data_IF_065863779535
#
_entry.id   IF_065863779535
#
_cell.length_a   1.000
_cell.length_b   1.000
_cell.length_c   1.000
_cell.angle_alpha   90.00
_cell.angle_beta   90.00
_cell.angle_gamma   90.00
#
_symmetry.space_group_name_H-M   'P 1'
#
loop_
_entity.id
_entity.type
_entity.pdbx_description
1 polymer ?
#
# COMPACT_ATOMS: atom_id res chain seq x y z
N UNK A 1 -5.42 47.67 -8.42
CA UNK A 1 -3.86 46.91 -8.53
C UNK A 1 -3.30 46.57 -7.11
N UNK A 2 -3.74 46.03 -6.75
CA UNK A 2 -3.72 44.88 -5.34
C UNK A 2 -2.34 44.37 -5.26
N UNK A 3 -2.11 45.05 -4.07
CA UNK A 3 -0.57 44.80 -3.00
C UNK A 3 -0.39 42.96 -3.32
N UNK A 4 0.66 42.02 -3.55
CA UNK A 4 0.94 40.91 -3.21
C UNK A 4 1.16 41.15 -1.73
N UNK A 5 0.67 40.22 -1.12
CA UNK A 5 0.36 39.58 0.44
C UNK A 5 1.81 38.99 0.64
N UNK A 6 2.87 39.87 1.17
CA UNK A 6 3.99 38.85 1.32
C UNK A 6 4.48 38.33 2.71
N UNK A 7 3.53 36.58 2.53
CA UNK A 7 3.82 35.93 3.87
C UNK A 7 5.01 35.89 4.22
N UNK A 8 4.87 36.50 5.60
CA UNK A 8 5.37 36.84 6.78
C UNK A 8 5.65 35.66 7.07
N UNK A 9 7.15 34.90 6.66
CA UNK A 9 8.11 33.89 7.22
C UNK A 9 8.17 34.06 8.25
N UNK A 10 7.82 33.53 9.44
CA UNK A 10 7.69 33.68 11.02
C UNK A 10 9.18 33.20 11.21
N UNK A 11 10.23 33.76 11.47
CA UNK A 11 11.72 33.57 11.76
C UNK A 11 11.19 32.35 13.28
N UNK A 12 11.31 31.05 12.65
CA UNK A 12 12.26 30.32 13.81
C UNK A 12 11.70 30.09 14.95
N UNK A 13 9.93 30.08 14.93
CA UNK A 13 9.27 29.72 16.59
C UNK A 13 9.97 27.98 16.51
N UNK A 14 10.93 27.81 17.93
CA UNK A 14 11.47 26.54 17.94
C UNK A 14 10.49 25.52 17.84
N UNK A 15 10.38 24.70 16.74
CA UNK A 15 9.16 24.08 16.63
C UNK A 15 9.44 22.46 17.92
N UNK A 16 8.93 23.26 19.32
CA UNK A 16 8.96 22.21 20.48
C UNK A 16 8.19 21.11 19.93
N UNK A 17 9.15 20.15 19.94
CA UNK A 17 8.85 18.35 19.51
C UNK A 17 7.55 18.27 20.55
N UNK A 18 6.72 18.02 19.95
CA UNK A 18 4.85 17.94 20.86
C UNK A 18 5.62 16.84 21.45
N UNK A 19 5.84 17.08 23.11
CA UNK A 19 6.62 15.99 24.01
C UNK A 19 5.21 15.18 24.60
N UNK A 20 4.19 14.76 23.78
CA UNK A 20 3.41 14.01 24.10
C UNK A 20 2.54 13.94 22.57
N UNK A 21 2.84 12.97 21.88
CA UNK A 21 2.18 12.61 20.82
C UNK A 21 0.84 11.44 21.63
N UNK A 22 -0.61 12.15 21.50
CA UNK A 22 -1.61 11.15 21.88
C UNK A 22 -1.30 9.64 21.59
N UNK A 23 -1.37 8.60 22.53
CA UNK A 23 -1.09 7.37 22.38
C UNK A 23 -2.46 7.01 21.82
N UNK A 24 -2.08 6.08 20.10
CA UNK A 24 -3.09 5.99 19.44
C UNK A 24 -3.09 4.47 19.82
N UNK A 25 -4.04 3.95 20.59
CA UNK A 25 -4.54 2.76 20.94
C UNK A 25 -4.76 2.33 19.66
N UNK A 26 -4.41 1.31 19.16
CA UNK A 26 -4.32 0.44 17.75
C UNK A 26 -3.67 -0.79 17.80
N UNK A 27 -4.20 -1.60 17.43
CA UNK A 27 -4.06 -3.12 17.06
C UNK A 27 -2.86 -2.88 15.95
N UNK A 28 -1.55 -1.90 16.04
CA UNK A 28 -0.84 -1.80 14.88
C UNK A 28 -0.49 -3.66 14.22
N UNK A 29 -1.04 -3.35 13.30
CA UNK A 29 -1.25 -5.20 12.52
C UNK A 29 -0.07 -4.83 11.57
N UNK A 30 1.26 -5.81 12.31
CA UNK A 30 2.90 -5.19 11.27
C UNK A 30 2.61 -6.42 10.09
N UNK A 31 2.92 -5.34 8.79
CA UNK A 31 3.29 -6.54 7.65
C UNK A 31 3.50 -7.77 7.69
N UNK A 32 3.11 -8.29 7.98
CA UNK A 32 3.43 -10.34 7.95
C UNK A 32 2.95 -10.45 6.60
N UNK A 33 4.32 -11.90 6.50
CA UNK A 33 3.86 -12.64 5.16
C UNK A 33 4.09 -11.44 3.73
N UNK A 34 3.90 -11.95 2.51
CA UNK A 34 3.94 -11.60 1.62
C UNK A 34 3.31 -10.29 0.91
N UNK A 35 2.25 -10.04 1.33
CA UNK A 35 1.28 -8.48 1.76
C UNK A 35 2.45 -7.75 2.24
N UNK A 36 2.74 -7.82 3.34
CA UNK A 36 4.12 -7.14 3.97
C UNK A 36 4.99 -6.91 3.20
N UNK A 37 5.49 -7.80 2.86
CA UNK A 37 7.09 -7.84 1.64
C UNK A 37 6.50 -6.88 0.72
N UNK A 38 5.70 -6.49 -0.23
CA UNK A 38 4.95 -5.70 -0.55
C UNK A 38 4.90 -4.62 -0.22
N UNK A 39 4.47 -3.94 0.63
CA UNK A 39 4.61 -3.10 1.26
C UNK A 39 5.51 -2.54 1.16
N UNK A 40 6.62 -2.74 2.17
CA UNK A 40 8.06 -2.52 2.09
C UNK A 40 9.00 -2.14 0.81
N UNK A 41 8.76 -3.06 -0.17
CA UNK A 41 9.17 -2.76 -1.45
C UNK A 41 8.30 -1.28 -2.05
N UNK A 42 6.83 -1.26 -1.98
CA UNK A 42 6.21 -0.24 -1.91
C UNK A 42 6.80 1.34 -1.47
N UNK A 43 7.25 1.08 -0.03
CA UNK A 43 7.75 2.07 1.20
C UNK A 43 9.06 2.71 0.21
N UNK A 44 9.74 2.03 -0.37
CA UNK A 44 11.36 2.03 -0.65
C UNK A 44 10.97 2.92 -2.29
N UNK A 45 9.86 2.91 -3.09
CA UNK A 45 9.72 3.92 -4.23
C UNK A 45 9.26 5.21 -3.61
N UNK A 46 9.48 6.51 -4.51
CA UNK A 46 9.15 7.61 -4.23
C UNK A 46 7.44 7.62 -4.23
N UNK A 47 6.77 8.30 -3.62
CA UNK A 47 5.06 8.49 -3.70
C UNK A 47 4.54 8.98 -4.97
N UNK A 48 5.59 9.85 -6.05
CA UNK A 48 5.21 10.58 -6.70
C UNK A 48 4.73 9.42 -7.97
N UNK A 49 5.69 8.56 -7.96
CA UNK A 49 6.17 7.15 -8.74
C UNK A 49 4.86 6.36 -8.71
N UNK A 50 4.12 5.72 -10.12
CA UNK A 50 2.69 5.00 -10.23
C UNK A 50 3.21 3.80 -9.49
N UNK A 51 4.41 3.04 -9.53
CA UNK A 51 4.90 1.83 -8.82
C UNK A 51 4.59 1.93 -7.55
N UNK A 52 4.67 2.88 -6.46
CA UNK A 52 4.47 2.93 -5.19
C UNK A 52 2.97 2.48 -4.80
N UNK A 53 1.90 3.42 -5.69
CA UNK A 53 0.85 2.77 -5.70
C UNK A 53 0.29 1.37 -6.07
N UNK A 54 0.99 1.32 -7.61
CA UNK A 54 0.57 -0.38 -7.90
C UNK A 54 1.03 -1.40 -6.47
N UNK A 55 2.35 -1.17 -6.45
CA UNK A 55 2.68 -1.98 -5.21
C UNK A 55 1.77 -2.09 -3.94
N UNK A 56 1.02 -0.91 -3.58
CA UNK A 56 0.36 -1.00 -2.42
C UNK A 56 -0.83 -1.96 -2.46
N UNK A 57 -2.00 -1.10 -3.94
CA UNK A 57 -2.73 -2.39 -4.65
C UNK A 57 -2.20 -3.66 -4.48
N UNK A 58 -1.33 -3.98 -5.25
CA UNK A 58 -1.02 -5.47 -5.70
C UNK A 58 -0.88 -6.29 -3.64
N UNK A 59 0.05 -5.31 -2.85
CA UNK A 59 -0.12 -5.83 -1.64
C UNK A 59 -1.41 -6.26 -0.84
N UNK A 60 -2.28 -5.80 -1.65
CA UNK A 60 -3.71 -5.35 -0.64
C UNK A 60 -4.49 -7.27 -1.30
N UNK A 61 -4.45 -7.02 -2.45
CA UNK A 61 -4.44 -8.24 -3.17
C UNK A 61 -4.15 -9.53 -2.92
N UNK A 62 -2.66 -9.24 -2.31
CA UNK A 62 -2.06 -10.72 -1.87
C UNK A 62 -2.53 -10.92 -0.57
N UNK A 63 -2.73 -9.93 0.34
CA UNK A 63 -3.28 -10.14 1.47
C UNK A 63 -4.44 -11.18 1.54
N UNK A 64 -5.46 -10.70 0.99
CA UNK A 64 -6.88 -11.13 0.40
C UNK A 64 -6.47 -12.88 0.61
N UNK A 65 -5.88 -13.01 -0.57
CA UNK A 65 -5.66 -14.83 -0.77
C UNK A 65 -4.80 -15.22 0.52
N UNK A 66 -3.35 -14.57 0.69
CA UNK A 66 -2.97 -15.09 1.58
C UNK A 66 -3.83 -15.60 3.05
N UNK A 67 -4.81 -14.54 3.73
CA UNK A 67 -5.69 -14.65 4.81
C UNK A 67 -6.80 -16.24 4.19
N UNK A 68 -7.05 -16.10 2.75
CA UNK A 68 -8.17 -17.03 2.32
C UNK A 68 -7.67 -18.68 2.45
N UNK A 69 -5.94 -18.52 1.80
CA UNK A 69 -5.17 -19.60 1.85
C UNK A 69 -5.14 -20.70 3.46
N UNK A 70 -4.44 -19.21 4.30
CA UNK A 70 -4.39 -20.00 5.88
C UNK A 70 -5.82 -20.39 6.38
N UNK A 71 -7.21 -19.80 5.58
CA UNK A 71 -7.93 -20.29 6.14
C UNK A 71 -8.88 -21.61 5.51
N UNK A 72 -8.72 -21.49 4.57
CA UNK A 72 -9.32 -22.89 3.49
C UNK A 72 -8.09 -22.83 2.31
N UNK A 73 -7.07 -23.86 2.45
CA UNK A 73 -6.22 -24.12 1.43
C UNK A 73 -6.97 -24.34 0.06
N UNK A 74 -7.70 -24.64 -0.13
CA UNK A 74 -8.72 -25.51 -1.60
C UNK A 74 -9.30 -24.66 -1.65
N UNK A 75 -9.84 -23.36 -1.56
CA UNK A 75 -10.43 -22.21 -2.32
C UNK A 75 -9.47 -21.60 -3.05
N UNK A 76 -8.73 -21.04 -2.09
CA UNK A 76 -7.15 -20.12 -3.02
C UNK A 76 -6.33 -20.64 -3.86
N UNK A 77 -6.09 -22.07 -3.70
CA UNK A 77 -5.59 -22.74 -5.01
C UNK A 77 -6.56 -22.50 -5.95
N UNK A 78 -8.01 -22.65 -6.21
CA UNK A 78 -9.25 -22.89 -7.30
C UNK A 78 -8.90 -21.30 -7.47
N UNK A 79 -9.41 -20.27 -6.74
CA UNK A 79 -8.83 -19.08 -6.84
C UNK A 79 -7.75 -18.45 -8.17
N UNK A 80 -6.71 -18.83 -7.53
CA UNK A 80 -5.47 -18.68 -8.45
C UNK A 80 -5.56 -19.43 -9.63
N UNK A 81 -6.02 -20.76 -9.24
CA UNK A 81 -5.72 -21.25 -10.69
C UNK A 81 -6.57 -20.61 -11.96
N UNK A 82 -8.30 -20.01 -11.70
CA UNK A 82 -9.05 -19.59 -12.49
C UNK A 82 -8.75 -18.27 -12.95
N UNK A 83 -7.91 -17.63 -11.86
CA UNK A 83 -7.20 -15.84 -12.56
C UNK A 83 -5.61 -16.45 -13.77
N UNK A 84 -5.24 -17.59 -13.25
CA UNK A 84 -4.14 -17.89 -14.31
C UNK A 84 -4.81 -18.66 -15.60
N UNK A 85 -5.59 -19.48 -15.26
CA UNK A 85 -6.47 -19.93 -16.72
C UNK A 85 -6.81 -18.82 -17.49
N UNK A 86 -7.83 -17.48 -16.85
CA UNK A 86 -8.36 -16.98 -17.63
C UNK A 86 -7.24 -15.87 -18.34
N UNK A 87 -6.33 -15.41 -17.53
CA UNK A 87 -4.90 -14.49 -17.86
C UNK A 87 -4.73 -15.39 -19.44
N UNK A 88 -4.26 -16.82 -18.97
CA UNK A 88 -4.10 -17.57 -20.50
C UNK A 88 -4.85 -17.94 -21.60
N UNK A 89 -6.14 -17.85 -21.47
CA UNK A 89 -7.54 -17.94 -22.23
C UNK A 89 -7.23 -16.29 -23.25
N UNK A 90 -7.01 -15.19 -21.98
CA UNK A 90 -6.75 -13.58 -23.30
C UNK A 90 -5.73 -14.10 -23.75
N UNK A 91 -4.51 -14.70 -23.56
CA UNK A 91 -3.43 -14.46 -24.23
C UNK A 91 -3.82 -15.32 -25.16
N UNK A 92 -4.34 -16.21 -25.12
CA UNK A 92 -4.60 -17.06 -26.08
C UNK A 92 -5.38 -16.47 -27.64
N UNK A 93 -6.39 -16.08 -26.58
CA UNK A 93 -7.60 -15.26 -27.65
C UNK A 93 -6.83 -13.85 -28.91
N UNK A 94 -5.68 -13.64 -28.17
CA UNK A 94 -5.36 -12.45 -28.90
C UNK A 94 -4.16 -12.95 -29.78
N UNK A 95 -4.11 -14.12 -29.91
CA UNK A 95 -2.72 -14.89 -30.90
C UNK A 95 -3.58 -15.29 -32.28
#
# INVERSE_FOLDING_TARGET
MSRPERIVQQPGAAVRAPQRTTPVFGTAQPPRGISGALRRAAYRLPEYRAGHWLLLIAADRVDVVERRARQRPGVAAAALGAVIALGALVARARR
#
